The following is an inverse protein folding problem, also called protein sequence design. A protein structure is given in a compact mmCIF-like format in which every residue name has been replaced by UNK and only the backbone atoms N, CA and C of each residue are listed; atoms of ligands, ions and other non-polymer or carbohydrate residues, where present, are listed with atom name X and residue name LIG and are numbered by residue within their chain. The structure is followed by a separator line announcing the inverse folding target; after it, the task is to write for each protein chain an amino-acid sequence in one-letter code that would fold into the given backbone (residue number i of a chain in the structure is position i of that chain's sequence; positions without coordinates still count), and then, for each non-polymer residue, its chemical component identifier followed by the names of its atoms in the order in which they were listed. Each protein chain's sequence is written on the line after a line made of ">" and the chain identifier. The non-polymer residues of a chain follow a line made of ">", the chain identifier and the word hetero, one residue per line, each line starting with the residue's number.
data_IF_026005950984
#
_entry.id   IF_026005950984
#
_cell.length_a   1.000
_cell.length_b   1.000
_cell.length_c   1.000
_cell.angle_alpha   90.00
_cell.angle_beta   90.00
_cell.angle_gamma   90.00
#
_symmetry.space_group_name_H-M   'P 1'
#
loop_
_entity.id
_entity.type
_entity.pdbx_description
1 polymer ?
#
# COMPACT_ATOMS: atom_id res chain seq x y z
N UNK A 1 12.04 5.51 19.06
CA UNK A 1 11.69 6.79 19.58
C UNK A 1 10.29 7.53 19.52
N UNK A 2 9.94 8.44 20.38
CA UNK A 2 8.75 8.93 20.40
C UNK A 2 8.22 9.74 19.38
N UNK A 3 7.08 9.50 18.75
CA UNK A 3 6.55 9.76 17.55
C UNK A 3 5.97 10.98 18.13
N UNK A 4 6.57 12.43 17.49
CA UNK A 4 5.50 13.41 17.97
C UNK A 4 4.01 13.71 16.92
N UNK A 5 3.04 13.87 17.22
CA UNK A 5 1.80 14.24 16.50
C UNK A 5 1.35 15.42 17.03
N UNK A 6 0.96 16.26 15.44
CA UNK A 6 0.44 17.31 15.11
C UNK A 6 0.20 17.62 14.64
N UNK A 7 -0.78 18.79 14.32
CA UNK A 7 -2.18 19.16 13.38
C UNK A 7 -1.20 18.91 12.11
N UNK A 8 0.18 19.47 11.84
CA UNK A 8 1.17 19.71 10.51
C UNK A 8 1.12 18.28 10.11
N UNK A 9 1.85 17.47 10.79
CA UNK A 9 2.24 15.83 10.38
C UNK A 9 0.78 14.97 9.90
N UNK A 10 -0.03 15.26 11.12
CA UNK A 10 -1.27 14.43 10.18
C UNK A 10 -2.30 15.48 9.44
N UNK A 11 -1.73 16.11 8.81
CA UNK A 11 -2.02 16.76 7.58
C UNK A 11 -1.40 17.45 6.60
N UNK A 12 0.13 16.89 6.56
CA UNK A 12 1.30 17.19 5.64
C UNK A 12 0.70 17.25 4.40
N UNK A 13 1.79 17.52 3.81
CA UNK A 13 1.83 17.35 2.32
C UNK A 13 1.71 15.75 1.73
N UNK A 14 2.23 14.35 2.65
CA UNK A 14 2.40 13.07 2.21
C UNK A 14 1.04 12.67 2.58
N UNK A 15 0.04 13.14 3.63
CA UNK A 15 -1.09 12.69 3.81
C UNK A 15 -2.01 13.28 3.03
N UNK A 16 -1.71 14.69 2.35
CA UNK A 16 -2.60 15.25 1.49
C UNK A 16 -2.65 14.38 0.05
N UNK A 17 -1.36 13.84 -0.14
CA UNK A 17 -1.15 13.25 -1.70
C UNK A 17 -1.86 11.95 -1.63
N UNK A 18 -1.52 11.22 -0.48
CA UNK A 18 -2.32 9.76 -0.44
C UNK A 18 -3.90 10.31 -0.23
N UNK A 19 -4.22 11.00 0.07
CA UNK A 19 -5.58 11.31 0.60
C UNK A 19 -6.28 11.71 -1.69
N UNK A 20 -5.27 12.22 -2.07
CA UNK A 20 -5.93 12.71 -3.22
C UNK A 20 -6.11 11.83 -4.51
N UNK A 21 -4.69 11.08 -4.52
CA UNK A 21 -4.74 9.19 -5.14
C UNK A 21 -5.83 8.48 -4.53
N UNK A 22 -6.01 8.07 -3.01
CA UNK A 22 -6.79 7.51 -3.20
C UNK A 22 -8.35 7.56 -2.83
N UNK A 23 -8.37 8.78 -2.93
CA UNK A 23 -10.06 9.31 -2.84
C UNK A 23 -10.24 9.58 -1.44
N UNK A 24 -9.65 8.42 -0.10
CA UNK A 24 -9.84 8.82 1.11
C UNK A 24 -9.56 9.34 2.13
N UNK A 25 -10.61 9.58 3.17
CA UNK A 25 -9.60 10.40 4.30
C UNK A 25 -9.11 9.33 5.43
N UNK A 26 -7.93 9.63 5.64
CA UNK A 26 -7.40 8.80 6.24
C UNK A 26 -7.39 9.12 7.85
N UNK A 27 -8.08 9.98 8.45
CA UNK A 27 -8.16 10.35 9.60
C UNK A 27 -9.84 9.64 10.27
N UNK A 28 -10.40 9.41 8.68
CA UNK A 28 -11.50 8.49 9.54
C UNK A 28 -11.43 7.32 10.08
N UNK A 29 -10.61 6.57 10.01
CA UNK A 29 -10.03 5.01 10.21
C UNK A 29 -9.38 5.15 11.99
N UNK A 30 -10.28 4.15 12.74
CA UNK A 30 -9.95 4.49 13.91
C UNK A 30 -9.33 3.15 14.37
N UNK A 31 -8.76 2.55 13.48
CA UNK A 31 -7.53 1.88 14.28
C UNK A 31 -8.51 0.60 14.84
N UNK A 32 -9.75 -0.05 14.12
CA UNK A 32 -10.38 -1.59 14.54
C UNK A 32 -9.72 -2.81 14.51
N UNK A 33 -8.64 -2.89 13.55
CA UNK A 33 -8.07 -3.69 13.15
C UNK A 33 -8.91 -4.92 12.25
N UNK A 34 -9.78 -4.67 12.00
CA UNK A 34 -11.18 -5.47 11.16
C UNK A 34 -10.11 -5.90 10.01
N UNK A 35 -9.57 -4.97 9.06
CA UNK A 35 -9.33 -4.88 7.84
C UNK A 35 -7.66 -6.15 7.89
N UNK A 36 -7.35 -6.08 8.68
CA UNK A 36 -6.03 -7.02 9.45
C UNK A 36 -6.14 -8.66 9.73
N UNK A 37 -7.82 -8.45 10.41
CA UNK A 37 -8.03 -9.77 10.69
C UNK A 37 -8.95 -10.37 9.54
N UNK A 38 -9.07 -9.83 9.10
CA UNK A 38 -9.87 -10.21 7.15
C UNK A 38 -8.97 -10.44 6.39
N UNK A 39 -7.41 -10.39 6.24
CA UNK A 39 -7.07 -10.15 4.82
C UNK A 39 -6.19 -11.21 4.95
N UNK A 40 -6.59 -12.33 3.35
CA UNK A 40 -6.12 -13.49 3.56
C UNK A 40 -4.62 -12.99 3.42
N UNK A 41 -4.02 -12.54 2.71
CA UNK A 41 -2.60 -12.41 2.76
C UNK A 41 -1.76 -11.90 3.85
N UNK A 42 -1.55 -11.73 4.83
CA UNK A 42 -1.28 -11.48 5.97
C UNK A 42 0.57 -12.29 6.63
N UNK A 43 0.39 -13.36 5.56
CA UNK A 43 0.94 -14.51 6.20
C UNK A 43 2.52 -13.64 5.31
N UNK A 44 2.33 -13.03 3.89
CA UNK A 44 3.27 -12.72 3.24
C UNK A 44 3.69 -10.81 3.90
N UNK A 45 2.87 -10.50 4.51
CA UNK A 45 2.99 -9.11 4.80
C UNK A 45 4.05 -8.83 6.01
N UNK A 46 5.25 -7.93 6.05
CA UNK A 46 6.11 -7.27 7.16
C UNK A 46 5.00 -6.30 8.07
N UNK A 47 3.77 -5.68 7.48
CA UNK A 47 2.95 -4.50 8.53
C UNK A 47 1.84 -5.29 7.93
N UNK A 48 0.80 -5.42 9.20
CA UNK A 48 -0.86 -5.69 8.93
C UNK A 48 -1.47 -4.46 8.42
N UNK A 49 -2.35 -4.55 7.47
CA UNK A 49 -2.84 -3.44 6.69
C UNK A 49 -3.51 -2.42 7.82
N UNK A 50 -3.91 -2.50 8.70
CA UNK A 50 -3.95 -1.40 9.94
C UNK A 50 -3.00 -0.47 10.64
N UNK A 51 -2.07 -1.28 10.35
CA UNK A 51 -0.25 -0.38 10.93
C UNK A 51 0.03 0.42 9.75
N UNK A 52 -0.29 -0.09 8.39
CA UNK A 52 0.22 0.83 7.26
C UNK A 52 -0.91 2.07 7.20
N UNK A 53 -2.04 1.90 7.25
CA UNK A 53 -2.95 3.25 7.60
C UNK A 53 -2.44 4.08 8.52
N UNK A 54 -2.30 3.10 9.50
CA UNK A 54 -1.59 4.15 10.77
C UNK A 54 -0.47 5.04 10.49
N UNK A 55 0.35 4.36 10.02
CA UNK A 55 2.22 5.14 9.09
C UNK A 55 1.48 6.34 8.45
N UNK A 56 0.44 5.93 7.21
CA UNK A 56 -0.49 7.15 6.73
C UNK A 56 -0.84 8.40 7.40
N UNK A 57 -1.91 7.45 8.49
CA UNK A 57 -2.49 9.02 8.83
C UNK A 57 -1.60 9.66 9.65
N UNK A 58 -0.01 9.30 10.65
CA UNK A 58 0.79 9.62 11.40
C UNK A 58 1.74 10.77 10.29
N UNK A 59 1.51 10.49 9.24
CA UNK A 59 2.39 11.53 8.44
C UNK A 59 4.28 10.84 8.17
N UNK A 60 4.32 9.15 8.50
CA UNK A 60 5.13 8.47 8.52
C UNK A 60 5.27 7.94 7.70
N UNK A 61 6.00 8.96 5.92
CA UNK A 61 6.33 8.60 4.40
C UNK A 61 7.30 7.42 4.55
N UNK A 62 8.20 7.71 5.54
CA UNK A 62 9.40 6.57 5.16
C UNK A 62 9.29 4.96 5.83
N UNK A 63 8.48 4.88 6.95
CA UNK A 63 8.07 3.80 7.05
C UNK A 63 6.62 2.97 6.35
N UNK A 64 5.77 3.95 6.20
CA UNK A 64 4.74 3.95 4.95
C UNK A 64 4.94 3.22 3.42
N UNK A 65 6.08 4.05 2.91
CA UNK A 65 6.37 3.51 1.93
C UNK A 65 7.77 2.41 1.63
N UNK A 66 8.44 2.49 2.66
CA UNK A 66 9.65 1.85 2.74
C UNK A 66 8.79 0.05 3.49
N UNK A 67 7.36 -0.99 3.23
CA UNK A 67 7.09 -1.53 3.41
C UNK A 67 6.77 -2.81 2.68
N UNK A 68 6.98 -3.82 2.47
CA UNK A 68 6.47 -4.88 1.44
C UNK A 68 5.14 -5.03 1.28
N UNK A 69 3.82 -4.33 2.56
CA UNK A 69 2.56 -4.37 2.43
C UNK A 69 2.21 -4.18 1.46
N UNK A 70 2.58 -2.95 1.14
CA UNK A 70 1.67 -2.11 -0.32
C UNK A 70 2.05 -3.08 -1.18
N UNK A 71 3.18 -3.94 -1.25
CA UNK A 71 3.61 -4.71 -2.44
C UNK A 71 2.75 -5.95 -2.52
N UNK A 72 2.49 -6.66 -1.67
CA UNK A 72 1.97 -8.23 -1.14
C UNK A 72 0.46 -7.46 -1.12
N UNK A 73 -0.41 -6.23 -0.98
CA UNK A 73 -1.75 -6.16 -1.44
C UNK A 73 -2.12 -6.85 -2.47
N UNK A 74 -2.98 -7.65 -2.62
CA UNK A 74 -3.68 -8.53 -3.57
C UNK A 74 -4.91 -7.47 -4.13
N UNK A 75 -5.29 -6.64 -3.19
CA UNK A 75 -6.91 -5.69 -3.54
C UNK A 75 -7.55 -6.62 -4.09
N UNK A 76 -7.78 -7.52 -2.92
CA UNK A 76 -8.89 -8.34 -3.05
C UNK A 76 -10.10 -7.87 -2.39
N UNK A 77 -10.13 -6.80 -2.12
CA UNK A 77 -11.01 -6.09 -1.52
C UNK A 77 -12.10 -6.53 0.07
N UNK A 78 -11.42 -7.53 0.14
CA UNK A 78 -11.69 -8.56 1.77
C UNK A 78 -12.05 -7.30 2.69
N UNK A 79 -10.69 -6.24 2.91
CA UNK A 79 -10.86 -5.57 4.17
C UNK A 79 -11.50 -4.03 3.75
N UNK A 80 -11.54 -3.58 2.86
CA UNK A 80 -12.86 -2.66 2.32
C UNK A 80 -14.54 -2.60 2.36
N UNK A 81 -14.66 -4.30 1.83
CA UNK A 81 -16.21 -4.64 2.34
C UNK A 81 -16.29 -4.83 3.80
N UNK A 82 -15.78 -4.53 5.14
CA UNK A 82 -15.29 -5.40 6.21
C UNK A 82 -15.66 -3.17 7.56
N UNK A 83 -14.95 -2.32 6.66
CA UNK A 83 -14.72 -1.27 7.13
C UNK A 83 -16.11 -0.76 7.24
N UNK A 84 -15.83 -0.59 9.17
CA UNK A 84 -17.42 -0.15 9.45
C UNK A 84 -16.97 1.70 9.08
N UNK A 85 -15.97 2.12 9.26
CA UNK A 85 -15.94 3.90 8.78
C UNK A 85 -15.66 4.18 7.15
N UNK A 86 -15.84 3.00 6.39
CA UNK A 86 -15.81 3.28 4.61
C UNK A 86 -14.64 3.73 3.92
N UNK A 87 -13.92 3.26 4.86
CA UNK A 87 -12.50 3.05 4.17
C UNK A 87 -12.09 2.11 3.27
N UNK A 88 -12.12 2.56 1.78
CA UNK A 88 -11.34 1.52 0.40
C UNK A 88 -9.80 1.28 0.67
N UNK A 89 -9.34 0.54 1.69
CA UNK A 89 -7.83 0.48 2.11
C UNK A 89 -7.10 -0.28 0.72
N UNK A 90 -7.39 -0.50 -0.21
CA UNK A 90 -6.62 -1.20 -0.87
C UNK A 90 -6.76 0.13 -2.11
N UNK A 91 -7.33 0.85 -2.03
CA UNK A 91 -7.00 1.97 -2.70
C UNK A 91 -6.00 3.15 -1.81
N UNK A 92 -5.85 2.71 -0.54
CA UNK A 92 -4.93 3.82 0.13
C UNK A 92 -3.47 2.60 0.13
N UNK A 93 -3.78 1.63 -0.50
CA UNK A 93 -2.49 0.63 -0.77
C UNK A 93 -1.95 1.26 -2.15
N UNK A 94 -2.98 1.12 -2.92
CA UNK A 94 -2.97 1.75 -4.38
C UNK A 94 -1.94 2.84 -4.25
N UNK A 95 -2.37 3.57 -3.26
CA UNK A 95 -2.03 5.31 -3.37
C UNK A 95 -0.41 5.45 -2.85
N UNK A 96 -0.05 4.19 -2.07
CA UNK A 96 1.28 4.19 -1.72
C UNK A 96 2.41 4.00 -2.61
N UNK A 97 1.72 2.95 -3.50
CA UNK A 97 2.62 2.60 -4.23
C UNK A 97 2.84 3.59 -5.74
N UNK A 98 1.99 4.20 -5.89
CA UNK A 98 1.47 4.96 -7.05
C UNK A 98 2.49 6.02 -6.88
N UNK A 99 2.82 6.49 -5.39
CA UNK A 99 4.04 7.45 -4.82
C UNK A 99 5.39 7.23 -5.28
N UNK A 100 5.60 5.80 -5.02
CA UNK A 100 6.80 5.47 -5.81
C UNK A 100 7.03 5.20 -7.49
N UNK A 101 6.19 4.59 -7.64
CA UNK A 101 6.04 4.68 -9.52
C UNK A 101 6.62 5.48 -9.70
N UNK A 102 5.55 7.05 -9.52
CA UNK A 102 5.56 8.00 -10.53
C UNK A 102 6.76 8.44 -10.16
N UNK A 103 7.11 8.38 -8.97
CA UNK A 103 8.79 8.71 -8.70
C UNK A 103 10.31 7.86 -9.64
N UNK A 104 9.76 7.11 -10.39
CA UNK A 104 10.70 6.12 -11.45
C UNK A 104 10.99 4.69 -9.94
N UNK A 105 10.40 5.08 -8.87
CA UNK A 105 10.91 4.18 -7.98
C UNK A 105 10.31 2.52 -8.36
N UNK A 106 10.65 1.67 -9.25
CA UNK A 106 10.23 0.64 -9.76
C UNK A 106 10.83 -0.35 -8.42
N UNK A 107 9.84 -1.65 -7.62
CA UNK A 107 9.64 -2.79 -7.54
C UNK A 107 10.46 -3.88 -7.66
N UNK A 108 10.52 -3.98 -9.17
CA UNK A 108 11.19 -4.83 -9.61
C UNK A 108 11.57 -4.43 -11.29
N UNK A 109 13.03 -4.78 -11.22
CA UNK A 109 13.93 -4.39 -12.37
C UNK A 109 13.57 -5.38 -13.35
N UNK A 110 13.01 -5.10 -14.74
CA UNK A 110 12.97 -5.57 -16.01
C UNK A 110 13.74 -6.70 -16.70
N UNK A 111 15.31 -6.03 -16.48
CA UNK A 111 16.15 -6.51 -16.98
C UNK A 111 17.20 -7.55 -16.53
N UNK A 112 16.12 -7.95 -15.32
CA UNK A 112 16.88 -8.91 -14.12
C UNK A 112 15.37 -9.64 -13.82
N UNK A 113 14.44 -10.12 -15.09
CA UNK A 113 14.30 -11.64 -14.68
C UNK A 113 14.78 -12.47 -15.43
N UNK A 114 14.68 -13.38 -14.35
CA UNK A 114 15.44 -14.84 -14.85
C UNK A 114 15.18 -15.48 -16.49
N UNK A 115 16.05 -16.14 -17.34
CA UNK A 115 15.90 -16.56 -18.31
C UNK A 115 14.51 -17.61 -18.27
N UNK A 116 14.56 -18.61 -17.28
CA UNK A 116 13.59 -19.91 -17.06
C UNK A 116 11.99 -19.04 -16.42
N UNK A 117 12.34 -18.26 -16.26
CA UNK A 117 10.93 -17.41 -15.07
C UNK A 117 10.07 -16.94 -16.91
N UNK A 118 11.44 -16.23 -17.87
CA UNK A 118 10.67 -16.06 -19.04
C UNK A 118 10.21 -16.97 -19.93
N UNK A 119 10.95 -18.08 -19.78
CA UNK A 119 10.34 -19.70 -20.69
C UNK A 119 9.08 -20.41 -20.46
N UNK A 120 9.01 -19.74 -18.27
CA UNK A 120 7.60 -21.22 -18.01
C UNK A 120 6.51 -19.69 -18.08
N UNK A 121 6.91 -18.76 -17.31
CA UNK A 121 5.34 -18.02 -16.70
C UNK A 121 4.77 -17.62 -18.28
N UNK A 122 3.26 -17.64 -18.08
CA UNK A 122 2.83 -17.37 -18.60
C UNK A 122 2.68 -15.39 -19.38
N UNK A 123 2.40 -14.73 -20.45
CA UNK A 123 3.01 -13.38 -20.88
C UNK A 123 1.83 -12.92 -19.93
N UNK A 124 0.66 -13.13 -19.83
CA UNK A 124 -0.13 -12.76 -18.72
C UNK A 124 0.63 -12.57 -17.10
N UNK A 125 1.20 -13.17 -16.98
CA UNK A 125 2.02 -12.85 -15.36
C UNK A 125 3.10 -11.75 -15.71
N UNK A 126 3.55 -11.61 -16.74
CA UNK A 126 4.50 -10.28 -17.12
C UNK A 126 3.37 -9.19 -17.36
N UNK A 127 2.34 -8.81 -17.68
CA UNK A 127 1.62 -7.59 -17.84
C UNK A 127 0.93 -7.28 -16.81
N UNK A 128 0.55 -8.46 -15.85
CA UNK A 128 -0.16 -8.11 -14.60
C UNK A 128 1.03 -7.54 -13.27
N UNK A 129 2.47 -8.35 -13.75
CA UNK A 129 3.46 -8.13 -12.74
C UNK A 129 3.86 -6.75 -12.96
N UNK A 130 4.07 -6.40 -14.19
CA UNK A 130 4.34 -4.97 -14.47
C UNK A 130 3.78 -3.90 -13.95
N UNK A 131 2.24 -4.05 -14.79
CA UNK A 131 1.33 -3.18 -13.89
C UNK A 131 1.58 -3.17 -12.98
N UNK A 132 1.89 -4.22 -11.57
CA UNK A 132 1.97 -4.00 -10.35
C UNK A 132 3.11 -3.38 -10.15
N UNK A 133 4.15 -3.84 -10.71
CA UNK A 133 5.62 -3.82 -9.99
C UNK A 133 6.64 -2.63 -10.43
N UNK A 134 6.14 -1.67 -11.79
CA UNK A 134 6.88 -1.01 -12.32
C UNK A 134 6.04 0.02 -12.88
N UNK A 135 6.68 1.49 -12.88
CA UNK A 135 6.23 2.53 -13.16
C UNK A 135 5.96 2.88 -15.11
#
# INVERSE_FOLDING_TARGET
>A
MPTRISRETTTGDFVQRVEAISGQELLKCNQCGKCSAGCPVTFAMDLLPNQVIRLAQLGLEQEALGCQTIWNCASCLACGSRCPKGIDLPRVMEALRLILLRQGIDHVEITNIATDDLAEAPQQAFISGFRKYVS
#
